data_IF_579139367818
#
_entry.id   IF_579139367818
#
_cell.length_a   1.000
_cell.length_b   1.000
_cell.length_c   1.000
_cell.angle_alpha   90.00
_cell.angle_beta   90.00
_cell.angle_gamma   90.00
#
_symmetry.space_group_name_H-M   'P 1'
#
loop_
_entity.id
_entity.type
_entity.pdbx_description
1 polymer ?
#
# COMPACT_ATOMS: atom_id res chain seq x y z
N UNK A 1 -7.49 -27.70 7.08
CA UNK A 1 -8.24 -26.79 5.91
C UNK A 1 -6.97 -26.36 5.52
N UNK A 2 -7.08 -25.91 4.17
CA UNK A 2 -5.97 -24.61 3.31
C UNK A 2 -6.09 -23.57 3.83
N UNK A 3 -5.12 -23.12 4.05
CA UNK A 3 -4.63 -21.52 4.73
C UNK A 3 -5.54 -20.77 3.83
N UNK A 4 -5.97 -19.52 5.07
CA UNK A 4 -7.01 -18.16 4.16
C UNK A 4 -5.77 -17.37 4.03
N UNK A 5 -6.68 -16.85 2.37
CA UNK A 5 -5.22 -15.50 2.10
C UNK A 5 -6.47 -14.31 1.75
N UNK A 6 -6.38 -12.85 2.16
CA UNK A 6 -6.83 -12.14 2.17
C UNK A 6 -6.40 -10.96 1.24
N UNK A 7 -7.32 -10.94 -0.06
CA UNK A 7 -6.74 -10.18 -0.82
C UNK A 7 -7.56 -9.30 -1.06
N UNK A 8 -7.07 -8.08 -1.08
CA UNK A 8 -7.76 -6.55 -1.35
C UNK A 8 -7.00 -5.56 -2.54
N UNK A 9 -7.98 -4.09 -2.83
CA UNK A 9 -6.94 -3.18 -3.39
C UNK A 9 -7.78 -1.93 -3.15
N UNK A 10 -7.21 -1.04 -3.63
CA UNK A 10 -7.71 0.49 -3.49
C UNK A 10 -8.54 0.73 -5.29
N UNK A 11 -8.52 0.04 -6.15
CA UNK A 11 -8.93 0.11 -7.52
C UNK A 11 -10.35 -0.41 -7.41
N UNK A 12 -10.86 -1.13 -6.16
CA UNK A 12 -12.45 -1.54 -6.13
C UNK A 12 -12.65 -2.83 -6.41
N UNK A 13 -13.73 -3.84 -6.28
CA UNK A 13 -14.35 -5.37 -6.06
C UNK A 13 -13.75 -5.17 -7.43
N UNK A 14 -14.39 -4.86 -8.53
CA UNK A 14 -14.29 -5.14 -9.77
C UNK A 14 -13.04 -5.01 -10.85
N UNK A 15 -12.10 -4.50 -9.87
CA UNK A 15 -10.69 -4.24 -10.59
C UNK A 15 -9.79 -5.72 -11.22
N UNK A 16 -9.72 -5.10 -12.28
CA UNK A 16 -8.60 -6.93 -13.12
C UNK A 16 -7.53 -6.80 -12.31
N UNK A 17 -7.14 -6.15 -11.87
CA UNK A 17 -5.50 -6.23 -11.01
C UNK A 17 -6.09 -7.50 -9.99
N UNK A 18 -7.14 -6.80 -9.05
CA UNK A 18 -7.53 -7.48 -7.74
C UNK A 18 -8.16 -9.39 -8.42
N UNK A 19 -8.90 -9.51 -9.29
CA UNK A 19 -8.76 -10.63 -9.92
C UNK A 19 -7.08 -11.58 -10.16
N UNK A 20 -6.58 -10.90 -10.75
CA UNK A 20 -5.13 -11.39 -11.24
C UNK A 20 -4.40 -11.92 -10.23
N UNK A 21 -4.36 -10.71 -8.96
CA UNK A 21 -3.71 -11.23 -7.51
C UNK A 21 -4.18 -12.28 -6.85
N UNK A 22 -5.98 -12.34 -7.20
CA UNK A 22 -6.48 -13.46 -6.10
C UNK A 22 -6.28 -14.91 -6.69
N UNK A 23 -6.46 -15.07 -8.24
CA UNK A 23 -6.20 -16.06 -9.22
C UNK A 23 -4.66 -16.24 -8.98
N UNK A 24 -3.45 -15.70 -8.99
CA UNK A 24 -2.15 -15.91 -8.55
C UNK A 24 -2.09 -16.41 -7.05
N UNK A 25 -2.71 -15.94 -6.21
CA UNK A 25 -2.11 -16.13 -4.97
C UNK A 25 -3.02 -17.88 -4.48
N UNK A 26 -4.40 -18.31 -5.22
CA UNK A 26 -4.98 -19.43 -5.28
C UNK A 26 -4.18 -20.87 -5.01
N UNK A 27 -3.11 -20.69 -5.90
CA UNK A 27 -2.26 -21.80 -5.62
C UNK A 27 -1.44 -21.75 -4.42
N UNK A 28 -1.76 -20.97 -3.39
CA UNK A 28 -1.13 -21.21 -1.77
C UNK A 28 -2.10 -21.54 -0.63
N UNK A 29 -3.43 -20.72 -1.25
CA UNK A 29 -4.60 -20.90 0.05
C UNK A 29 -6.21 -20.84 -1.07
N UNK A 30 -7.26 -21.05 0.70
CA UNK A 30 -8.60 -20.30 0.31
C UNK A 30 -8.42 -18.75 0.25
N UNK A 31 -8.39 -18.40 -0.80
CA UNK A 31 -8.70 -16.72 -1.22
C UNK A 31 -10.10 -16.36 -1.21
N UNK A 32 -10.15 -14.95 0.11
CA UNK A 32 -11.48 -14.38 0.26
C UNK A 32 -10.86 -12.99 -0.24
N UNK A 33 -11.56 -12.52 -1.06
CA UNK A 33 -11.60 -11.30 -1.65
C UNK A 33 -12.62 -10.38 -0.88
N UNK A 34 -12.32 -8.83 -0.07
CA UNK A 34 -12.83 -8.34 0.77
C UNK A 34 -12.20 -6.94 0.21
N UNK A 35 -13.05 -5.96 -0.95
CA UNK A 35 -12.01 -4.84 -1.05
C UNK A 35 -13.31 -3.67 -1.13
N UNK A 36 -13.03 -2.34 -1.47
CA UNK A 36 -13.89 -1.11 -2.02
C UNK A 36 -14.96 -1.30 -2.45
N UNK A 37 -16.48 -0.70 -2.50
CA UNK A 37 -17.02 -1.45 -3.58
C UNK A 37 -16.84 -0.21 -4.96
N UNK A 38 -16.06 0.64 -4.98
CA UNK A 38 -15.39 1.28 -6.17
C UNK A 38 -14.11 1.80 -5.58
N UNK A 39 -13.35 2.52 -6.41
CA UNK A 39 -12.24 3.52 -6.62
C UNK A 39 -12.06 4.13 -5.20
N UNK A 40 -10.85 4.18 -4.54
CA UNK A 40 -10.26 4.20 -3.81
C UNK A 40 -8.94 5.30 -3.66
N UNK A 41 -8.42 5.63 -4.71
CA UNK A 41 -7.29 6.13 -5.30
C UNK A 41 -6.92 7.36 -4.43
N UNK A 42 -5.47 7.45 -3.91
CA UNK A 42 -4.76 8.55 -2.70
C UNK A 42 -5.54 8.72 -1.84
N UNK A 43 -5.95 7.83 -0.99
CA UNK A 43 -6.90 7.84 0.37
C UNK A 43 -6.01 7.36 1.56
N UNK A 44 -4.62 7.20 0.90
CA UNK A 44 -4.13 6.66 2.32
C UNK A 44 -4.21 5.66 3.65
N UNK A 45 -3.73 5.79 4.43
CA UNK A 45 -4.02 4.31 5.57
C UNK A 45 -4.99 5.79 6.44
N UNK A 46 -6.42 5.29 6.15
CA UNK A 46 -7.45 5.83 6.73
C UNK A 46 -8.69 5.03 7.37
N UNK A 47 -9.00 4.90 8.17
CA UNK A 47 -10.25 4.26 9.13
C UNK A 47 -11.30 5.07 9.04
N UNK A 48 -12.70 4.30 8.74
CA UNK A 48 -13.50 5.08 8.59
C UNK A 48 -14.35 4.58 10.09
N UNK A 49 -14.31 5.71 10.82
CA UNK A 49 -14.82 5.67 12.47
C UNK A 49 -16.01 6.31 12.71
N UNK A 50 -16.41 7.34 11.86
CA UNK A 50 -17.49 8.09 11.77
C UNK A 50 -19.26 7.78 11.18
N UNK A 51 -19.09 6.54 10.62
CA UNK A 51 -20.19 6.24 10.05
C UNK A 51 -20.20 4.93 10.40
N UNK A 52 -21.30 3.64 9.83
CA UNK A 52 -21.27 2.55 10.04
C UNK A 52 -20.84 1.79 8.57
N UNK A 53 -19.98 0.83 7.85
CA UNK A 53 -19.48 0.37 7.50
C UNK A 53 -20.71 -0.87 6.64
N UNK A 54 -21.10 -0.90 5.84
CA UNK A 54 -21.61 -1.93 4.77
C UNK A 54 -20.99 -3.18 3.67
N UNK A 55 -21.18 -4.28 4.28
CA UNK A 55 -20.52 -5.44 3.43
C UNK A 55 -21.74 -5.95 2.30
N UNK A 56 -21.27 -5.90 1.29
CA UNK A 56 -22.30 -6.78 0.27
C UNK A 56 -21.61 -8.07 -0.04
N UNK A 57 -22.38 -8.83 -0.26
CA UNK A 57 -21.96 -10.24 -0.30
C UNK A 57 -21.61 -10.33 -1.90
N UNK A 58 -20.75 -9.98 -2.76
CA UNK A 58 -20.98 -10.53 -4.73
C UNK A 58 -20.54 -11.54 -5.53
N UNK A 59 -20.00 -12.47 -4.62
CA UNK A 59 -19.84 -13.45 -5.21
C UNK A 59 -19.71 -14.91 -3.94
N UNK A 60 -18.98 -16.19 -4.06
CA UNK A 60 -18.62 -16.78 -3.09
C UNK A 60 -16.79 -16.16 -2.69
N UNK A 61 -16.89 -16.23 -1.74
CA UNK A 61 -15.51 -15.61 -0.65
C UNK A 61 -15.34 -14.34 -1.52
N UNK A 62 -16.57 -13.46 -1.70
CA UNK A 62 -15.94 -12.26 -2.37
C UNK A 62 -17.20 -10.87 -2.24
N UNK A 63 -16.41 -9.91 -1.60
CA UNK A 63 -17.20 -9.10 -0.83
C UNK A 63 -16.84 -8.07 -0.86
N UNK A 64 -18.12 -6.60 -1.28
CA UNK A 64 -17.79 -5.00 -1.37
C UNK A 64 -17.85 -4.27 -0.22
N UNK A 65 -17.17 -3.51 0.27
CA UNK A 65 -17.32 -2.74 1.14
C UNK A 65 -17.21 -1.36 0.83
N UNK A 66 -18.25 -0.72 1.41
CA UNK A 66 -18.34 0.98 1.21
C UNK A 66 -17.59 2.17 2.08
N UNK A 67 -16.08 1.13 2.51
CA UNK A 67 -15.01 1.82 2.51
C UNK A 67 -13.79 2.31 2.21
N UNK A 68 -12.78 2.00 2.77
CA UNK A 68 -11.43 2.15 2.69
C UNK A 68 -10.96 0.71 2.39
N UNK A 69 -9.67 0.56 1.33
CA UNK A 69 -9.24 -0.40 1.62
C UNK A 69 -8.25 -0.83 3.31
N UNK A 70 -7.83 -0.31 3.41
CA UNK A 70 -7.55 0.00 5.28
C UNK A 70 -9.28 -0.63 6.44
N UNK A 71 -10.33 -0.20 5.78
CA UNK A 71 -11.53 -0.82 6.26
C UNK A 71 -11.57 -2.27 6.09
N UNK A 72 -11.55 -2.36 4.67
CA UNK A 72 -11.92 -4.11 4.25
C UNK A 72 -10.99 -4.80 4.74
N UNK A 73 -9.69 -4.59 4.99
CA UNK A 73 -8.58 -5.46 6.01
C UNK A 73 -9.09 -5.34 7.51
N UNK A 74 -9.70 -4.61 7.88
CA UNK A 74 -9.63 -4.35 9.36
C UNK A 74 -10.83 -5.49 9.47
N UNK A 75 -12.17 -4.84 8.99
CA UNK A 75 -13.60 -6.18 9.10
C UNK A 75 -13.23 -7.20 8.66
N UNK A 76 -12.71 -8.02 7.37
CA UNK A 76 -11.83 -8.98 7.34
C UNK A 76 -11.25 -9.72 8.41
N UNK A 77 -9.70 -9.28 8.80
CA UNK A 77 -9.63 -9.61 10.10
C UNK A 77 -10.13 -10.17 11.11
N UNK A 78 -10.80 -9.09 11.01
CA UNK A 78 -11.54 -8.97 12.79
C UNK A 78 -12.71 -9.45 13.09
N UNK A 79 -13.78 -9.87 11.75
CA UNK A 79 -14.84 -10.65 11.55
C UNK A 79 -16.12 -11.11 10.52
N UNK A 80 -14.97 -10.96 9.43
CA UNK A 80 -15.53 -11.85 8.37
C UNK A 80 -15.54 -12.81 7.94
N UNK A 81 -13.79 -13.72 8.03
CA UNK A 81 -13.36 -14.41 7.70
C UNK A 81 -13.41 -15.62 8.18
N UNK A 82 -13.46 -17.17 8.28
CA UNK A 82 -14.24 -17.81 8.79
C UNK A 82 -12.54 -18.14 9.93
N UNK A 83 -11.46 -17.76 9.54
CA UNK A 83 -10.36 -17.64 10.72
C UNK A 83 -9.61 -16.58 10.26
N UNK A 84 -8.39 -16.51 11.04
CA UNK A 84 -7.49 -15.36 11.14
C UNK A 84 -6.46 -15.87 9.58
N UNK A 85 -6.27 -15.00 8.03
CA UNK A 85 -5.50 -15.19 7.28
C UNK A 85 -4.46 -15.44 7.75
N UNK A 86 -3.48 -15.88 6.82
CA UNK A 86 -2.09 -16.66 7.01
C UNK A 86 -1.03 -14.90 5.80
N UNK A 87 -2.00 -14.70 5.21
CA UNK A 87 -1.46 -12.84 4.50
C UNK A 87 -2.47 -12.61 4.12
N UNK A 88 -1.86 -11.22 3.97
CA UNK A 88 -2.74 -10.02 3.04
C UNK A 88 -2.44 -9.84 2.43
N UNK A 89 -2.83 -10.00 0.87
CA UNK A 89 -1.88 -9.01 -0.59
C UNK A 89 -3.14 -8.20 -0.75
N UNK A 90 -2.60 -7.07 -1.10
CA UNK A 90 -3.31 -5.77 -1.77
C UNK A 90 -2.61 -5.36 -2.52
N UNK A 91 -3.66 -5.32 -3.85
CA UNK A 91 -3.72 -4.97 -5.18
C UNK A 91 -3.97 -5.99 -6.49
N UNK A 92 -3.29 -6.49 -7.52
CA UNK A 92 -2.64 -5.67 -8.07
C UNK A 92 -3.27 -3.85 -8.30
N UNK A 93 -2.38 -3.18 -8.17
CA UNK A 93 -2.55 -1.49 -8.31
C UNK A 93 -1.63 -1.22 -9.74
N UNK A 94 -3.08 -0.57 -10.71
CA UNK A 94 -2.75 0.33 -11.67
C UNK A 94 -1.88 1.20 -11.82
N UNK A 95 -0.54 1.38 -11.92
CA UNK A 95 0.59 2.53 -11.74
C UNK A 95 1.00 1.75 -10.64
N UNK A 96 2.39 2.15 -10.14
CA UNK A 96 3.75 1.74 -9.08
C UNK A 96 3.11 2.76 -8.22
N UNK A 97 3.54 2.08 -6.79
CA UNK A 97 3.62 2.41 -5.71
C UNK A 97 5.39 2.82 -5.43
N UNK A 98 5.80 3.82 -5.83
CA UNK A 98 7.59 4.24 -5.24
C UNK A 98 7.77 5.03 -4.51
N UNK A 99 8.80 4.57 -3.68
CA UNK A 99 9.51 5.79 -2.93
C UNK A 99 8.55 6.86 -2.08
N UNK A 100 8.52 7.63 -1.86
CA UNK A 100 7.57 8.83 -0.73
C UNK A 100 6.20 8.63 -1.21
N UNK A 101 5.72 8.29 -2.91
CA UNK A 101 4.60 8.03 -3.20
C UNK A 101 3.72 6.63 -2.29
N UNK A 102 4.35 6.00 -1.59
CA UNK A 102 3.11 5.22 -0.62
C UNK A 102 3.05 5.80 0.59
N UNK A 103 3.17 6.96 0.85
CA UNK A 103 2.82 7.52 1.59
C UNK A 103 1.44 7.84 1.28
N UNK A 104 1.03 8.28 0.06
CA UNK A 104 -0.21 8.10 -0.40
C UNK A 104 -1.37 6.96 -0.68
N UNK A 105 -0.50 6.01 -0.92
CA UNK A 105 -1.23 4.81 -1.46
C UNK A 105 -2.24 3.93 -0.66
N UNK A 106 -3.59 3.41 -1.19
CA UNK A 106 -4.49 3.09 -0.91
C UNK A 106 -4.03 1.13 -0.43
N UNK A 107 -3.51 1.14 -1.82
CA UNK A 107 -2.75 -0.72 -2.02
C UNK A 107 -1.66 -0.65 -0.65
N UNK A 108 -0.61 0.26 -0.56
CA UNK A 108 -0.05 0.12 0.28
C UNK A 108 -0.56 -0.12 2.02
N UNK A 109 -1.54 1.03 2.39
CA UNK A 109 -1.88 1.01 3.52
C UNK A 109 -2.50 0.00 3.61
N UNK A 110 -3.65 -0.90 2.84
CA UNK A 110 -4.27 -2.31 2.78
C UNK A 110 -3.14 -3.19 3.51
N UNK A 111 -1.84 -3.37 3.06
CA UNK A 111 -0.90 -4.50 3.89
C UNK A 111 -0.46 -3.71 5.00
N UNK A 112 -0.05 -2.40 4.95
CA UNK A 112 0.25 -1.58 6.40
C UNK A 112 -0.68 -2.56 7.50
N UNK A 113 -2.04 -2.15 7.50
CA UNK A 113 -2.85 -2.53 8.58
C UNK A 113 -2.97 -3.76 8.31
N UNK A 114 -2.83 -4.75 7.76
CA UNK A 114 -2.88 -6.49 7.92
C UNK A 114 -1.27 -6.38 8.81
N UNK A 115 -0.68 -5.76 8.95
CA UNK A 115 0.81 -5.78 9.03
C UNK A 115 0.49 -5.43 10.58
N UNK A 116 -0.11 -4.53 11.21
CA UNK A 116 -0.62 -4.07 12.44
C UNK A 116 -1.34 -4.70 13.21
N UNK A 117 -2.20 -5.78 12.38
CA UNK A 117 -2.95 -6.63 13.02
C UNK A 117 -2.31 -7.85 12.86
N UNK A 118 -0.75 -7.56 12.49
CA UNK A 118 0.11 -9.29 12.64
C UNK A 118 0.11 -10.40 12.04
N UNK A 119 -0.93 -9.82 10.35
CA UNK A 119 -0.42 -10.97 9.53
C UNK A 119 0.54 -10.63 8.31
N UNK A 120 1.14 -11.05 8.03
CA UNK A 120 2.31 -11.04 7.10
C UNK A 120 1.28 -10.36 5.88
N UNK A 121 2.25 -9.39 5.06
CA UNK A 121 1.59 -8.26 4.39
C UNK A 121 2.39 -8.08 2.77
N UNK A 122 1.81 -7.81 1.39
CA UNK A 122 2.69 -7.37 0.78
C UNK A 122 1.46 -6.70 -0.48
N UNK A 123 1.79 -5.63 -0.11
CA UNK A 123 1.77 -4.87 -1.53
C UNK A 123 2.01 -4.97 -2.93
N UNK A 124 0.76 -5.03 -4.11
CA UNK A 124 1.35 -5.21 -5.19
C UNK A 124 0.83 -4.25 -6.32
N UNK A 125 2.01 -3.61 -7.05
CA UNK A 125 1.65 -2.49 -8.33
C UNK A 125 2.47 -2.94 -9.23
N UNK A 126 1.93 -2.68 -10.49
CA UNK A 126 2.67 -2.89 -11.85
C UNK A 126 2.65 -1.65 -12.58
N UNK A 127 3.78 -1.37 -13.25
CA UNK A 127 4.13 -0.50 -13.93
C UNK A 127 3.03 -0.36 -15.41
N UNK A 128 2.50 0.99 -15.39
CA UNK A 128 1.26 1.24 -16.56
C UNK A 128 1.30 -0.19 -17.42
N UNK A 129 -0.14 -0.72 -16.93
CA UNK A 129 -0.50 -2.27 -17.27
C UNK A 129 -1.34 -1.31 -18.88
N UNK A 130 -0.98 -2.29 -19.70
CA UNK A 130 -1.52 -1.72 -21.08
C UNK A 130 -2.93 -2.49 -20.86
N UNK A 131 -4.23 -1.89 -21.59
CA UNK A 131 -5.52 -2.26 -21.13
C UNK A 131 -5.62 -3.90 -21.13
N UNK A 132 -4.88 -4.68 -21.59
CA UNK A 132 -4.90 -6.33 -21.54
C UNK A 132 -4.42 -6.96 -20.53
N UNK A 133 -3.05 -6.33 -19.60
CA UNK A 133 -2.28 -7.47 -18.67
C UNK A 133 -1.70 -6.56 -17.41
N UNK A 134 -1.83 -7.70 -17.02
CA UNK A 134 -1.07 -7.55 -15.46
C UNK A 134 -0.39 -8.98 -15.17
N UNK A 135 0.32 -9.26 -16.47
CA UNK A 135 0.75 -10.53 -16.48
C UNK A 135 2.18 -10.80 -16.07
N UNK A 136 2.99 -9.83 -15.99
CA UNK A 136 4.41 -10.07 -14.59
C UNK A 136 4.20 -10.29 -13.64
N UNK A 137 2.78 -9.56 -12.96
CA UNK A 137 2.33 -9.25 -11.91
C UNK A 137 1.92 -10.58 -11.31
N UNK A 138 0.81 -11.28 -11.84
CA UNK A 138 0.84 -12.51 -10.78
C UNK A 138 1.92 -13.68 -10.84
N UNK A 139 2.69 -14.08 -11.62
CA UNK A 139 3.96 -15.07 -10.99
C UNK A 139 4.56 -14.35 -9.82
N UNK A 140 5.33 -12.91 -10.24
CA UNK A 140 5.96 -12.06 -9.17
C UNK A 140 5.47 -12.18 -7.75
N UNK A 141 3.92 -11.99 -7.84
CA UNK A 141 3.49 -12.02 -6.33
C UNK A 141 3.42 -12.84 -5.81
N UNK A 142 3.09 -14.12 -6.67
CA UNK A 142 3.33 -16.07 -6.32
C UNK A 142 4.82 -16.18 -5.80
N UNK A 143 5.66 -16.02 -6.22
CA UNK A 143 6.67 -16.07 -6.07
C UNK A 143 6.83 -15.45 -4.40
N UNK A 144 6.82 -13.88 -4.24
CA UNK A 144 7.22 -12.85 -3.32
C UNK A 144 6.11 -13.63 -1.94
N UNK A 145 4.89 -13.95 -1.90
CA UNK A 145 4.27 -14.60 -0.86
C UNK A 145 4.57 -16.09 -0.89
N UNK A 146 5.23 -16.79 -1.35
CA UNK A 146 5.35 -18.06 -1.04
C UNK A 146 6.72 -17.87 -0.41
N UNK A 147 7.82 -17.00 -0.44
CA UNK A 147 8.82 -16.46 -0.04
C UNK A 147 8.28 -16.09 1.38
N UNK A 148 7.45 -15.41 1.74
CA UNK A 148 6.92 -14.18 2.50
C UNK A 148 6.51 -15.51 4.21
N UNK A 149 5.47 -16.99 3.05
CA UNK A 149 5.01 -17.38 4.40
C UNK A 149 6.21 -18.42 4.77
N UNK A 150 6.93 -19.08 3.72
CA UNK A 150 8.25 -19.75 4.53
C UNK A 150 9.28 -18.80 5.11
N UNK A 151 9.54 -18.19 4.93
CA UNK A 151 10.87 -17.45 5.80
C UNK A 151 10.36 -17.14 7.04
N UNK A 152 9.00 -15.84 6.50
CA UNK A 152 8.53 -14.88 7.57
C UNK A 152 9.16 -13.06 7.37
N UNK A 153 8.80 -12.34 7.79
CA UNK A 153 9.64 -11.08 8.07
C UNK A 153 9.54 -10.81 9.60
N UNK A 154 10.80 -9.41 9.70
CA UNK A 154 10.98 -8.74 11.62
C UNK A 154 9.45 -8.51 11.59
N UNK A 155 9.69 -8.51 13.00
CA UNK A 155 7.93 -7.25 13.12
C UNK A 155 7.74 -6.15 12.55
N UNK A 156 6.46 -5.60 12.46
CA UNK A 156 5.97 -4.67 11.78
C UNK A 156 6.61 -4.37 10.68
N UNK A 157 7.02 -5.33 9.52
CA UNK A 157 7.18 -5.29 8.27
C UNK A 157 6.40 -5.83 7.19
N UNK A 158 6.20 -5.49 6.13
CA UNK A 158 5.39 -5.34 5.00
C UNK A 158 6.31 -5.63 4.12
N UNK A 159 6.03 -6.11 2.74
CA UNK A 159 6.59 -5.86 1.23
C UNK A 159 5.80 -4.91 0.56
N UNK A 160 6.55 -4.40 0.26
CA UNK A 160 6.09 -3.50 -1.28
C UNK A 160 6.55 -3.86 -2.26
N UNK A 161 5.82 -4.66 -3.20
CA UNK A 161 6.06 -5.07 -4.57
C UNK A 161 5.78 -4.28 -5.97
N UNK A 162 6.67 -3.46 -6.81
CA UNK A 162 6.33 -3.10 -8.32
C UNK A 162 7.24 -3.69 -8.85
N UNK A 163 6.09 -4.02 -10.02
CA UNK A 163 6.42 -4.92 -11.32
C UNK A 163 6.19 -3.95 -12.50
N UNK A 164 7.71 -4.27 -13.28
CA UNK A 164 7.82 -3.33 -14.21
C UNK A 164 6.48 -3.33 -15.58
N UNK A 165 6.47 -2.93 -16.68
CA UNK A 165 5.85 -2.75 -17.57
C UNK A 165 6.68 -3.50 -18.72
N UNK A 166 5.84 -4.90 -19.18
CA UNK A 166 6.06 -6.10 -19.66
C UNK A 166 7.18 -7.12 -19.59
N UNK A 167 7.97 -7.76 -20.22
CA UNK A 167 8.55 -8.67 -19.91
C UNK A 167 9.40 -8.53 -18.21
N UNK A 168 9.30 -9.02 -17.56
CA UNK A 168 10.31 -9.03 -16.10
C UNK A 168 11.40 -10.10 -16.08
N UNK A 169 12.54 -9.14 -15.98
CA UNK A 169 13.90 -9.86 -16.48
C UNK A 169 14.03 -10.18 -15.26
N UNK A 170 13.65 -10.16 -13.63
CA UNK A 170 13.96 -10.54 -12.24
C UNK A 170 13.36 -9.86 -11.47
N UNK A 171 13.78 -10.35 -10.11
CA UNK A 171 13.83 -9.27 -8.75
C UNK A 171 14.86 -8.76 -8.23
N UNK A 172 14.74 -7.43 -7.62
CA UNK A 172 15.39 -7.06 -7.14
C UNK A 172 15.14 -6.50 -5.36
N UNK A 173 16.19 -6.81 -4.41
CA UNK A 173 15.49 -5.98 -3.27
C UNK A 173 16.10 -5.05 -3.31
N UNK A 174 15.16 -3.85 -2.73
CA UNK A 174 15.25 -2.25 -2.76
C UNK A 174 14.94 -1.63 -1.55
N UNK A 175 15.77 -0.20 -1.46
CA UNK A 175 15.21 1.04 -0.98
C UNK A 175 13.80 1.73 -1.47
N UNK A 176 12.77 2.79 -0.69
CA UNK A 176 12.51 2.96 -1.32
C UNK A 176 13.21 4.52 -1.92
N UNK A 177 12.84 5.06 -3.25
CA UNK A 177 13.51 5.92 -3.89
C UNK A 177 12.65 7.43 -2.76
N UNK A 178 13.69 8.54 -3.57
CA UNK A 178 13.07 9.58 -3.66
C UNK A 178 12.10 10.60 -4.48
N UNK A 179 11.39 10.66 -4.70
CA UNK A 179 10.97 11.70 -5.25
C UNK A 179 11.25 13.44 -5.67
N UNK A 180 11.13 13.66 -6.44
CA UNK A 180 11.73 15.21 -6.33
C UNK A 180 10.36 15.89 -6.61
N UNK A 181 9.76 16.70 -6.17
CA UNK A 181 8.79 17.41 -6.03
C UNK A 181 8.89 18.73 -6.68
N UNK A 182 8.90 19.08 -7.80
CA UNK A 182 8.39 20.25 -8.67
C UNK A 182 7.18 20.19 -9.16
N UNK A 183 5.81 19.54 -9.00
CA UNK A 183 4.99 20.31 -9.56
C UNK A 183 4.29 21.14 -8.88
N UNK A 184 3.73 22.21 -10.00
CA UNK A 184 2.74 22.69 -9.74
C UNK A 184 1.47 23.15 -9.63
N UNK A 185 1.05 23.91 -8.71
CA UNK A 185 -0.78 23.93 -8.25
C UNK A 185 -0.82 24.66 -9.78
N UNK A 186 -2.28 23.92 -10.35
CA UNK A 186 -2.42 24.44 -12.13
C UNK A 186 -3.87 25.14 -11.52
N UNK A 187 -4.40 26.49 -11.69
CA UNK A 187 -5.68 27.03 -11.27
C UNK A 187 -6.21 27.06 -12.87
N UNK A 188 -7.10 27.02 -12.86
CA UNK A 188 -8.01 27.11 -14.13
C UNK A 188 -9.56 27.63 -13.44
N UNK A 189 -9.96 28.29 -14.68
CA UNK A 189 -11.67 28.61 -14.50
C UNK A 189 -12.83 27.93 -14.52
N UNK A 190 -13.56 27.49 -14.11
CA UNK A 190 -14.98 27.09 -14.61
C UNK A 190 -15.54 27.41 -15.74
N UNK A 191 -16.62 26.96 -16.48
CA UNK A 191 -17.53 27.43 -17.46
C UNK A 191 -18.20 28.62 -16.40
N UNK A 192 -18.24 29.06 -15.55
CA UNK A 192 -18.75 29.79 -14.15
C UNK A 192 -18.43 31.21 -14.01
N UNK A 193 -16.97 30.94 -14.46
CA UNK A 193 -16.40 31.39 -13.69
C UNK A 193 -15.61 31.50 -12.30
N UNK A 194 -15.87 30.31 -11.86
CA UNK A 194 -15.49 30.09 -10.77
C UNK A 194 -13.93 29.23 -10.54
N UNK A 195 -12.75 30.04 -9.94
CA UNK A 195 -11.22 29.42 -9.88
C UNK A 195 -11.42 27.36 -9.49
N UNK A 196 -10.87 26.51 -10.21
CA UNK A 196 -10.52 24.85 -9.32
C UNK A 196 -8.49 25.20 -9.82
N UNK A 197 -8.66 24.09 -9.06
CA UNK A 197 -7.05 23.78 -8.77
C UNK A 197 -6.91 22.10 -8.97
N UNK A 198 -5.51 22.22 -9.56
CA UNK A 198 -5.26 20.49 -9.89
C UNK A 198 -4.00 20.73 -8.68
N UNK A 199 -3.44 19.64 -8.55
CA UNK A 199 -2.50 19.32 -7.63
C UNK A 199 -1.67 18.01 -8.47
N UNK A 200 -0.31 18.15 -8.50
CA UNK A 200 0.64 16.83 -9.09
C UNK A 200 0.33 16.95 -10.54
N UNK A 201 0.13 18.89 -11.46
CA UNK A 201 0.67 18.31 -12.87
C UNK A 201 1.78 17.64 -13.01
N UNK A 202 2.21 17.07 -13.91
CA UNK A 202 3.39 16.75 -14.61
C UNK A 202 4.05 14.98 -13.85
N UNK A 203 4.71 14.92 -15.40
CA UNK A 203 5.33 13.83 -14.77
C UNK A 203 6.23 13.45 -13.43
N UNK A 204 6.39 12.67 -12.69
CA UNK A 204 7.15 12.80 -11.55
C UNK A 204 8.95 12.19 -11.86
N UNK A 205 9.59 13.23 -11.13
CA UNK A 205 10.68 13.33 -11.40
C UNK A 205 11.23 12.58 -10.33
N UNK A 206 12.59 11.92 -10.22
CA UNK A 206 13.21 11.05 -9.13
C UNK A 206 13.97 11.02 -9.02
N UNK A 207 14.79 10.99 -8.03
CA UNK A 207 16.51 11.59 -7.35
C UNK A 207 16.99 9.94 -8.13
N UNK A 208 18.56 10.12 -8.59
CA UNK A 208 19.25 9.16 -8.90
C UNK A 208 19.98 8.70 -7.96
N UNK A 209 19.68 7.27 -8.14
CA UNK A 209 20.18 6.31 -6.94
C UNK A 209 19.86 4.43 -7.38
N UNK A 210 20.34 3.95 -7.60
CA UNK A 210 20.65 2.77 -8.25
C UNK A 210 20.40 1.56 -7.62
N UNK A 211 20.13 2.10 -5.78
CA UNK A 211 19.57 0.87 -5.34
C UNK A 211 18.32 1.46 -4.94
N UNK A 212 17.50 2.34 -5.29
CA UNK A 212 16.03 2.90 -5.30
C UNK A 212 15.20 1.71 -6.37
N UNK A 213 14.26 1.45 -5.52
CA UNK A 213 12.63 0.83 -6.27
C UNK A 213 12.53 1.57 -7.53
N UNK A 214 12.59 2.77 -7.92
CA UNK A 214 12.33 3.48 -8.97
C UNK A 214 13.93 2.72 -10.51
N UNK A 215 14.51 2.62 -9.58
CA UNK A 215 15.56 2.39 -11.05
C UNK A 215 15.91 0.58 -11.37
N UNK A 216 15.31 0.37 -10.19
CA UNK A 216 14.64 -1.37 -10.58
C UNK A 216 13.75 -1.81 -11.42
N UNK A 217 12.64 -0.89 -11.18
CA UNK A 217 11.23 -1.04 -12.49
C UNK A 217 11.69 -0.44 -13.91
N UNK A 218 12.34 0.82 -13.74
CA UNK A 218 12.99 1.37 -15.11
C UNK A 218 13.95 0.14 -16.02
N UNK A 219 14.95 -0.13 -14.83
CA UNK A 219 15.90 -1.69 -15.59
C UNK A 219 15.61 -2.60 -16.02
N UNK A 220 13.24 -2.49 -15.70
CA UNK A 220 13.07 -4.07 -16.25
C UNK A 220 12.94 -4.92 -14.79
N UNK A 221 13.24 -4.57 -14.21
CA UNK A 221 13.18 -5.62 -12.54
C UNK A 221 11.93 -5.21 -12.00
N UNK A 222 11.32 -6.37 -11.04
CA UNK A 222 10.25 -6.00 -10.04
C UNK A 222 11.11 -5.80 -9.44
N UNK A 223 10.70 -4.70 -8.26
CA UNK A 223 11.42 -3.84 -7.15
C UNK A 223 10.63 -5.16 -5.78
N UNK A 224 11.07 -5.59 -4.67
CA UNK A 224 10.62 -5.58 -3.69
C UNK A 224 11.69 -5.23 -2.55
N UNK A 225 10.67 -4.22 -1.49
CA UNK A 225 11.45 -3.13 -0.70
C UNK A 225 10.51 -3.54 0.43
N UNK A 226 11.44 -3.97 1.45
CA UNK A 226 10.65 -4.29 2.58
C UNK A 226 9.99 -2.73 3.23
N UNK A 227 9.19 -2.45 3.60
CA UNK A 227 8.23 -1.23 4.60
C UNK A 227 8.44 -1.56 6.05
N UNK A 228 8.87 -0.87 6.68
CA UNK A 228 8.91 -0.62 8.62
C UNK A 228 8.06 0.36 9.13
N UNK A 229 6.71 -0.39 9.66
CA UNK A 229 6.03 0.54 10.76
C UNK A 229 6.18 1.57 11.53
N UNK A 230 7.48 1.25 12.01
CA UNK A 230 8.00 1.94 13.19
C UNK A 230 8.65 3.53 12.68
N UNK A 231 7.41 4.35 13.03
CA UNK A 231 7.96 5.81 12.29
C UNK A 231 8.74 6.60 13.22
N UNK A 232 9.17 6.45 14.23
CA UNK A 232 10.11 6.74 15.05
C UNK A 232 11.55 7.10 14.87
N UNK A 233 11.97 8.14 14.50
CA UNK A 233 13.42 8.06 14.04
C UNK A 233 14.27 8.22 15.45
N UNK A 234 14.49 6.97 15.69
CA UNK A 234 15.14 6.42 17.00
C UNK A 234 16.66 7.30 16.84
N UNK A 235 17.19 7.26 16.02
CA UNK A 235 18.60 8.09 15.90
C UNK A 235 18.80 9.87 16.67
N UNK A 236 17.19 10.39 15.95
CA UNK A 236 16.72 11.63 16.33
C UNK A 236 16.41 11.73 17.93
N UNK A 237 15.58 10.50 18.34
CA UNK A 237 14.98 11.00 19.66
C UNK A 237 16.73 10.52 20.35
N UNK A 238 17.60 9.92 20.38
CA UNK A 238 18.73 10.19 21.35
C UNK A 238 19.51 10.85 21.40
N UNK A 239 19.45 11.81 20.27
CA UNK A 239 20.13 13.37 20.24
C UNK A 239 19.37 14.65 20.47
N UNK A 240 18.00 14.08 20.50
CA UNK A 240 17.05 15.03 21.44
C UNK A 240 16.92 14.95 22.78
N UNK A 241 17.99 14.10 23.70
CA UNK A 241 17.67 13.88 25.02
C UNK A 241 17.37 15.15 25.84
N UNK A 242 18.53 16.15 25.55
CA UNK A 242 19.21 17.31 26.33
C UNK A 242 17.19 18.11 26.59
N UNK A 243 16.62 17.97 25.31
CA UNK A 243 15.90 18.61 25.17
C UNK A 243 14.71 19.16 26.22
N UNK A 244 14.62 17.46 26.85
CA UNK A 244 13.43 17.31 27.92
C UNK A 244 13.62 18.41 29.19
N UNK A 245 15.09 18.37 29.66
CA UNK A 245 15.44 19.43 30.85
C UNK A 245 15.13 20.72 30.48
N UNK A 246 14.97 21.00 29.28
CA UNK A 246 14.71 22.78 28.34
C UNK A 246 13.20 22.84 28.47
N UNK A 247 12.66 22.06 28.13
CA UNK A 247 10.88 21.81 27.34
C UNK A 247 10.67 22.13 28.94
N UNK A 248 11.01 21.09 29.88
CA UNK A 248 10.50 21.27 31.65
C UNK A 248 10.64 22.39 32.06
N UNK A 249 11.59 23.06 31.79
CA UNK A 249 12.07 24.49 32.21
C UNK A 249 11.13 25.59 32.26
N UNK A 250 10.52 25.51 31.09
CA UNK A 250 9.84 26.22 30.37
C UNK A 250 8.63 26.36 31.28
N UNK A 251 7.69 25.36 31.17
CA UNK A 251 6.57 24.97 31.90
C UNK A 251 6.69 25.03 33.20
N UNK A 252 7.74 24.94 34.02
CA UNK A 252 7.55 25.61 35.52
C UNK A 252 7.82 26.66 35.63
N UNK A 253 8.04 27.47 34.43
CA UNK A 253 8.12 28.73 34.75
C UNK A 253 6.71 29.77 34.64
N UNK A 254 6.20 29.39 33.98
CA UNK A 254 4.56 29.40 33.83
C UNK A 254 3.48 29.37 34.95
N UNK A 255 3.99 28.35 35.37
CA UNK A 255 3.16 28.23 36.67
C UNK A 255 3.31 28.52 38.28
N UNK A 256 4.53 29.89 37.84
CA UNK A 256 5.11 30.36 39.39
C UNK A 256 4.37 32.08 38.60
N UNK A 257 3.66 32.07 37.93
CA UNK A 257 2.86 33.58 37.55
C UNK A 257 1.74 33.15 37.45
#
# INVERSE_FOLDING_TARGET
MAPVILVTNDDGIHARGLQVLADALGALGEVYVVAPDREQSAVGHALTLHRPLRVDRVAERKYAVNGTPSDCVNLAVLGLLPEPPVLVASGVNHGTNLGDDVTYSGTVSAAMEGTLLGVPSVAVSQADPDAEGFDGAGPVALAVATRLLVEGLPAKTLLNVNVPRGQVKGIRLTRLGHRIYREKVIQEMDPRGRPYYWIGAGPPEWADDTGADIAAVQAGFASVTPLHLDLTHHGALGRMSEWEGALNAVLKKKRRR
#
